data_IF_652931520585
#
_entry.id   IF_652931520585
#
_cell.length_a   1.000
_cell.length_b   1.000
_cell.length_c   1.000
_cell.angle_alpha   90.00
_cell.angle_beta   90.00
_cell.angle_gamma   90.00
#
_symmetry.space_group_name_H-M   'P 1'
#
loop_
_entity.id
_entity.type
_entity.pdbx_description
1 polymer ?
#
# COMPACT_ATOMS: atom_id res chain seq x y z
N UNK A 1 8.54 -25.39 -7.27
CA UNK A 1 7.79 -24.82 -5.84
C UNK A 1 7.39 -23.65 -6.66
N UNK A 2 6.41 -23.84 -6.18
CA UNK A 2 4.56 -22.67 -6.41
C UNK A 2 5.62 -21.27 -6.02
N UNK A 3 5.81 -20.01 -6.99
CA UNK A 3 6.24 -19.01 -6.38
C UNK A 3 4.88 -18.37 -6.23
N UNK A 4 4.09 -18.58 -4.82
CA UNK A 4 3.35 -17.20 -4.57
C UNK A 4 4.36 -16.47 -4.04
N UNK A 5 4.31 -15.23 -4.91
CA UNK A 5 4.46 -13.85 -3.98
C UNK A 5 3.61 -13.25 -3.33
N UNK A 6 3.42 -12.60 -2.11
CA UNK A 6 2.24 -12.03 -1.26
C UNK A 6 1.82 -10.87 -1.63
N UNK A 7 0.76 -10.98 -1.95
CA UNK A 7 0.13 -9.60 -1.86
C UNK A 7 0.11 -8.44 -0.70
N UNK A 8 -0.18 -7.82 -0.80
CA UNK A 8 0.10 -6.28 0.49
C UNK A 8 -0.86 -5.56 0.12
N UNK A 9 -1.15 -4.85 1.69
CA UNK A 9 -2.06 -3.97 1.36
C UNK A 9 -1.08 -2.60 2.53
N UNK A 10 -1.46 -1.77 2.23
CA UNK A 10 -1.06 -0.18 2.84
C UNK A 10 -1.46 0.66 2.97
N UNK A 11 -1.92 1.42 4.06
CA UNK A 11 -2.90 2.55 4.76
C UNK A 11 -2.83 2.47 6.02
N UNK A 12 -4.34 3.15 6.45
CA UNK A 12 -5.07 3.33 7.83
C UNK A 12 -5.06 1.83 8.33
N UNK A 13 -5.01 1.45 9.62
CA UNK A 13 -5.05 0.25 10.54
C UNK A 13 -6.59 -0.15 10.00
N UNK A 14 -7.78 0.75 9.86
CA UNK A 14 -8.99 0.15 9.14
C UNK A 14 -9.30 -0.41 8.15
N UNK A 15 -7.90 0.14 7.02
CA UNK A 15 -8.22 -0.27 5.43
C UNK A 15 -7.13 -1.29 5.54
N UNK A 16 -6.18 -1.48 6.43
CA UNK A 16 -5.61 -2.67 6.15
C UNK A 16 -5.81 -4.05 6.76
N UNK A 17 -6.53 -4.12 7.49
CA UNK A 17 -7.62 -5.02 8.49
C UNK A 17 -8.59 -5.70 7.51
N UNK A 18 -9.17 -4.83 7.12
CA UNK A 18 -9.99 -5.18 5.61
C UNK A 18 -9.79 -5.96 4.35
N UNK A 19 -8.37 -5.56 4.24
CA UNK A 19 -7.71 -6.37 3.31
C UNK A 19 -6.73 -7.65 3.78
N UNK A 20 -6.90 -7.66 5.05
CA UNK A 20 -6.30 -9.05 6.02
C UNK A 20 -6.96 -9.71 5.62
N UNK A 21 -8.48 -9.60 6.08
CA UNK A 21 -9.69 -10.65 5.62
C UNK A 21 -9.62 -11.32 4.38
N UNK A 22 -9.24 -10.71 3.30
CA UNK A 22 -8.92 -11.62 1.75
C UNK A 22 -7.86 -11.90 1.45
N UNK A 23 -6.90 -12.31 2.85
CA UNK A 23 -5.65 -12.63 2.60
C UNK A 23 -4.47 -12.03 2.16
N UNK A 24 -4.52 -10.74 2.20
CA UNK A 24 -3.43 -9.87 1.85
C UNK A 24 -2.76 -9.23 3.08
N UNK A 25 -1.36 -9.44 3.20
CA UNK A 25 -0.19 -9.05 4.19
C UNK A 25 -0.62 -7.88 4.58
N UNK A 26 -0.46 -7.40 5.69
CA UNK A 26 -1.36 -5.84 6.09
C UNK A 26 0.03 -4.94 6.62
N UNK A 27 0.14 -3.50 6.23
CA UNK A 27 1.10 -2.58 6.32
C UNK A 27 0.68 -1.95 6.81
N UNK A 28 0.61 -1.77 8.43
CA UNK A 28 -0.61 -0.54 9.15
C UNK A 28 0.87 0.57 8.79
N UNK A 29 -0.27 1.80 8.36
CA UNK A 29 0.91 2.90 8.12
C UNK A 29 -0.11 4.52 8.00
N UNK A 30 -0.19 5.28 9.25
CA UNK A 30 -0.89 6.11 9.80
C UNK A 30 -0.22 7.12 8.83
N UNK A 31 0.82 7.37 8.61
CA UNK A 31 2.17 8.47 7.80
C UNK A 31 2.56 7.94 6.49
N UNK A 32 2.63 8.50 5.48
CA UNK A 32 3.23 7.96 4.49
C UNK A 32 4.61 8.93 4.03
N UNK A 33 5.21 9.33 5.60
CA UNK A 33 6.42 10.05 5.45
C UNK A 33 7.32 8.53 5.67
N UNK A 34 7.08 7.47 5.97
CA UNK A 34 7.79 6.34 6.03
C UNK A 34 7.89 5.52 4.96
N UNK A 35 7.71 5.75 3.69
CA UNK A 35 7.82 5.04 2.51
C UNK A 35 8.74 4.34 2.35
N UNK A 36 10.02 4.64 3.24
CA UNK A 36 11.16 3.91 2.64
C UNK A 36 10.78 2.62 3.76
N UNK A 37 10.52 2.31 5.22
CA UNK A 37 10.21 1.22 5.60
C UNK A 37 8.96 0.49 4.71
N UNK A 38 8.44 0.77 4.55
CA UNK A 38 7.10 0.39 3.02
C UNK A 38 7.74 -0.72 2.44
N UNK A 39 8.72 -0.05 1.56
CA UNK A 39 9.24 -0.56 0.44
C UNK A 39 10.53 -1.24 1.22
N UNK A 40 11.29 -1.19 1.97
CA UNK A 40 11.88 -2.23 2.43
C UNK A 40 11.28 -3.34 2.87
N UNK A 41 9.82 -3.68 3.23
CA UNK A 41 9.26 -4.82 4.07
C UNK A 41 8.79 -5.56 2.23
N UNK A 42 8.69 -4.88 1.03
CA UNK A 42 7.93 -4.83 0.25
C UNK A 42 8.73 -5.44 -0.58
N UNK A 43 10.06 -5.33 -0.50
CA UNK A 43 11.49 -5.93 -1.81
C UNK A 43 11.65 -7.15 -0.81
N UNK A 44 11.76 -6.92 0.51
CA UNK A 44 12.51 -8.28 1.46
C UNK A 44 11.61 -9.42 0.65
N UNK A 45 10.04 -9.04 0.87
CA UNK A 45 9.54 -10.32 1.04
C UNK A 45 8.61 -10.16 -0.54
N UNK A 46 9.24 -10.08 -1.53
CA UNK A 46 9.00 -9.85 -2.68
C UNK A 46 7.19 -9.93 -2.87
N UNK A 47 6.87 -8.64 -2.94
CA UNK A 47 5.54 -8.44 -3.00
C UNK A 47 4.96 -8.62 -4.34
N UNK A 48 4.13 -9.03 -5.08
CA UNK A 48 3.28 -9.57 -6.34
C UNK A 48 2.87 -7.96 -6.74
N UNK A 49 2.16 -7.48 -5.65
CA UNK A 49 1.32 -6.07 -6.15
C UNK A 49 0.67 -5.62 -4.75
N UNK A 50 0.59 -4.89 -4.54
CA UNK A 50 0.43 -3.54 -3.02
C UNK A 50 -1.03 -2.90 -4.03
N UNK A 51 -2.01 -3.14 -2.66
CA UNK A 51 -2.98 -2.30 -2.77
C UNK A 51 -2.86 -1.69 -1.56
N UNK A 52 -2.95 0.12 -2.11
CA UNK A 52 -2.70 1.13 -1.16
C UNK A 52 -4.14 2.49 -1.09
N UNK A 53 -4.32 2.63 0.39
CA UNK A 53 -4.82 3.36 0.30
C UNK A 53 -4.77 5.24 -0.26
N UNK A 54 -5.74 5.39 -0.71
CA UNK A 54 -5.64 6.56 -1.85
C UNK A 54 -4.88 7.98 -1.08
N UNK A 55 -5.91 7.95 0.01
CA UNK A 55 -5.16 9.22 0.83
C UNK A 55 -3.85 8.97 1.68
N UNK A 56 -3.51 7.72 1.75
CA UNK A 56 -1.70 7.70 2.30
C UNK A 56 -1.18 7.74 1.06
N UNK A 57 -1.22 6.89 -0.26
CA UNK A 57 -0.49 7.09 -1.15
C UNK A 57 -0.32 8.38 -1.43
N UNK A 58 -1.59 9.56 -1.69
CA UNK A 58 -1.22 11.11 -1.87
C UNK A 58 -0.52 11.76 -1.24
N UNK A 59 -0.64 10.75 0.13
CA UNK A 59 0.48 12.01 1.05
C UNK A 59 1.92 11.45 0.94
N UNK A 60 2.11 11.01 0.64
CA UNK A 60 3.87 10.91 -0.53
C UNK A 60 3.94 11.62 -1.08
N UNK A 61 5.32 12.61 -0.90
CA UNK A 61 5.58 13.18 -1.44
C UNK A 61 5.95 13.13 -2.85
N UNK A 62 5.55 14.44 -3.58
CA UNK A 62 5.36 14.18 -4.90
C UNK A 62 6.44 13.37 -6.20
N UNK A 63 7.59 13.89 -5.96
CA UNK A 63 8.92 13.50 -6.48
C UNK A 63 9.27 11.99 -5.86
N UNK A 64 8.96 11.67 -4.95
CA UNK A 64 8.76 9.83 -4.86
C UNK A 64 7.82 9.21 -5.25
N UNK A 65 6.25 9.74 -5.56
CA UNK A 65 5.57 9.32 -5.97
C UNK A 65 5.20 9.02 -7.69
N UNK A 66 5.60 9.93 -7.86
CA UNK A 66 6.24 9.60 -9.72
C UNK A 66 7.10 9.09 -10.03
N UNK A 67 7.80 8.91 -9.16
CA UNK A 67 9.05 7.41 -9.38
C UNK A 67 8.52 5.99 -9.36
N UNK A 68 7.91 6.00 -8.01
CA UNK A 68 6.93 4.97 -7.95
C UNK A 68 5.80 4.04 -8.57
N UNK A 69 5.29 5.42 -9.57
CA UNK A 69 4.51 5.21 -10.33
C UNK A 69 5.00 5.18 -11.92
N UNK A 70 6.36 5.39 -11.95
CA UNK A 70 7.44 4.88 -13.24
C UNK A 70 8.01 4.05 -12.91
N UNK A 71 8.45 3.24 -12.00
CA UNK A 71 9.75 2.10 -12.39
C UNK A 71 9.69 1.11 -11.98
N UNK A 72 7.67 0.77 -12.33
CA UNK A 72 7.47 -0.83 -12.31
C UNK A 72 7.75 -2.21 -11.51
N UNK A 73 8.75 -1.25 -10.88
CA UNK A 73 9.21 -2.51 -10.04
C UNK A 73 8.22 -3.00 -9.20
N UNK A 74 7.27 -2.28 -8.70
CA UNK A 74 6.06 -2.48 -7.89
C UNK A 74 4.68 -2.20 -8.28
N UNK A 75 3.52 -3.26 -8.41
CA UNK A 75 2.15 -2.79 -9.10
C UNK A 75 1.71 -2.00 -7.66
N UNK A 76 1.28 -0.72 -7.74
CA UNK A 76 0.49 0.05 -7.20
C UNK A 76 -1.01 0.41 -7.28
N UNK A 77 -1.88 -0.55 -6.73
CA UNK A 77 -3.18 -0.22 -6.91
C UNK A 77 -4.08 0.30 -5.82
N UNK A 78 -4.42 1.34 -6.47
CA UNK A 78 -4.83 2.44 -5.56
C UNK A 78 -6.66 2.48 -5.47
N UNK A 79 -7.01 2.16 -3.69
CA UNK A 79 -8.57 1.89 -3.69
C UNK A 79 -8.65 3.22 -2.91
N UNK A 80 -10.01 3.75 -2.72
CA UNK A 80 -10.64 4.83 -1.82
C UNK A 80 -10.69 4.87 -0.99
N UNK A 81 -9.98 5.96 0.09
CA UNK A 81 -10.04 5.74 1.89
C UNK A 81 -11.15 4.99 2.44
N UNK A 82 -10.89 4.57 3.60
CA UNK A 82 -12.07 4.31 4.63
C UNK A 82 -12.54 5.76 5.39
N UNK A 83 -12.68 6.65 4.72
CA UNK A 83 -13.33 7.67 5.62
C UNK A 83 -14.89 7.84 5.26
N UNK A 84 -15.24 8.08 6.70
CA UNK A 84 -17.10 8.33 6.76
C UNK A 84 -17.53 9.65 6.14
N UNK A 85 -16.29 10.24 5.29
CA UNK A 85 -16.96 11.94 4.68
C UNK A 85 -17.17 12.23 3.64
N UNK A 86 -18.39 10.80 3.00
CA UNK A 86 -19.10 11.01 2.09
C UNK A 86 -20.58 10.47 2.86
N UNK A 87 -20.97 11.18 4.10
CA UNK A 87 -22.18 11.38 4.65
C UNK A 87 -22.12 12.71 4.83
N UNK A 88 -22.46 14.00 4.19
CA UNK A 88 -22.35 15.42 4.48
C UNK A 88 -23.25 16.01 3.25
#
# INVERSE_FOLDING_TARGET
>A
MNGDRPAFAVGSQVFVDLWALMGFVPIPSESPEDISGVLAVLFREKAAFIVAEESWFFGIAEPVRKRLEKSGDLVWIQFPSCDSKEMR
#
